data_IF_241378769984
#
_entry.id   IF_241378769984
#
_cell.length_a   1.000
_cell.length_b   1.000
_cell.length_c   1.000
_cell.angle_alpha   90.00
_cell.angle_beta   90.00
_cell.angle_gamma   90.00
#
_symmetry.space_group_name_H-M   'P 1'
#
loop_
_entity.id
_entity.type
_entity.pdbx_description
1 polymer ?
#
# COMPACT_ATOMS: atom_id res chain seq x y z
N UNK A 1 13.60 3.94 -5.06
CA UNK A 1 13.20 2.83 -5.13
C UNK A 1 11.74 2.83 -4.49
N UNK A 2 11.45 3.15 -3.36
CA UNK A 2 9.58 3.17 -2.80
C UNK A 2 9.60 4.70 -3.03
N UNK A 3 10.52 6.01 -3.62
CA UNK A 3 10.17 7.43 -4.48
C UNK A 3 9.48 6.75 -5.80
N UNK A 4 10.16 5.43 -6.34
CA UNK A 4 9.23 5.38 -7.41
C UNK A 4 8.15 4.28 -8.03
N UNK A 5 7.73 3.96 -7.02
CA UNK A 5 6.45 3.31 -6.75
C UNK A 5 5.56 3.95 -6.40
N UNK A 6 5.51 4.95 -5.04
CA UNK A 6 5.08 5.89 -4.56
C UNK A 6 4.62 6.32 -5.35
N UNK A 7 5.42 7.09 -6.51
CA UNK A 7 5.38 8.34 -8.10
C UNK A 7 4.32 7.37 -8.65
N UNK A 8 4.99 5.98 -9.40
CA UNK A 8 3.50 5.39 -10.06
C UNK A 8 2.22 5.30 -9.44
N UNK A 9 1.90 5.20 -8.19
CA UNK A 9 1.00 5.56 -7.29
C UNK A 9 0.19 7.00 -7.15
N UNK A 10 1.14 7.93 -7.10
CA UNK A 10 0.56 9.12 -7.40
C UNK A 10 0.81 10.04 -8.35
N UNK A 11 1.46 9.04 -9.69
CA UNK A 11 1.03 9.84 -11.13
C UNK A 11 -0.43 9.74 -11.33
N UNK A 12 -1.11 8.21 -11.09
CA UNK A 12 -2.63 8.54 -11.06
C UNK A 12 -3.56 9.37 -10.69
N UNK A 13 -2.67 10.16 -9.87
CA UNK A 13 -3.41 11.55 -9.25
C UNK A 13 -3.89 12.73 -10.57
N UNK A 14 -3.73 12.30 -11.43
CA UNK A 14 -4.85 13.43 -13.04
C UNK A 14 -5.88 12.15 -12.87
N UNK A 15 -6.75 12.30 -12.37
CA UNK A 15 -8.18 11.12 -12.43
C UNK A 15 -7.84 9.55 -12.30
N UNK A 16 -8.52 9.46 -10.88
CA UNK A 16 -8.79 8.12 -10.41
C UNK A 16 -9.33 7.21 -11.36
N UNK A 17 -8.90 6.28 -11.54
CA UNK A 17 -10.00 5.42 -12.78
C UNK A 17 -10.69 4.09 -11.88
N UNK A 18 -11.62 3.76 -11.43
CA UNK A 18 -12.00 2.66 -11.03
C UNK A 18 -11.63 1.09 -11.50
N UNK A 19 -11.50 1.42 -12.55
CA UNK A 19 -10.80 -0.14 -13.32
C UNK A 19 -9.42 -0.19 -12.60
N UNK A 20 -8.87 0.75 -12.86
CA UNK A 20 -7.06 0.92 -12.74
C UNK A 20 -7.39 0.67 -11.00
N UNK A 21 -7.96 0.84 -10.07
CA UNK A 21 -7.82 0.86 -8.74
C UNK A 21 -8.26 -0.75 -8.14
N UNK A 22 -9.31 -1.20 -9.15
CA UNK A 22 -9.47 -3.06 -9.20
C UNK A 22 -8.41 -3.91 -9.83
N UNK A 23 -7.59 -3.33 -10.77
CA UNK A 23 -6.33 -4.09 -11.31
C UNK A 23 -5.30 -4.03 -10.03
N UNK A 24 -5.00 -2.73 -9.73
CA UNK A 24 -4.25 -2.40 -8.62
C UNK A 24 -4.72 -3.08 -7.23
N UNK A 25 -5.64 -3.25 -7.36
CA UNK A 25 -5.80 -4.30 -5.66
C UNK A 25 -5.59 -5.23 -5.91
N UNK A 26 -6.06 -6.20 -6.94
CA UNK A 26 -5.84 -7.15 -7.45
C UNK A 26 -5.18 -7.70 -7.24
N UNK A 27 -3.72 -6.99 -8.49
CA UNK A 27 -2.56 -7.20 -8.60
C UNK A 27 -1.57 -7.09 -6.87
N UNK A 28 -2.04 -6.27 -6.09
CA UNK A 28 -1.33 -6.73 -4.86
C UNK A 28 -1.67 -7.30 -4.06
N UNK A 29 -2.84 -8.16 -3.86
CA UNK A 29 -3.66 -8.98 -2.90
C UNK A 29 -2.99 -10.95 -3.84
N UNK A 30 -2.81 -10.49 -4.98
CA UNK A 30 -2.38 -11.78 -5.55
C UNK A 30 -0.77 -11.80 -5.04
N UNK A 31 0.29 -10.73 -5.25
CA UNK A 31 1.37 -11.01 -5.01
C UNK A 31 1.53 -10.87 -3.56
N UNK A 32 0.72 -10.10 -2.06
CA UNK A 32 0.78 -10.38 -1.30
C UNK A 32 0.31 -11.48 -0.39
N UNK A 33 -0.74 -12.12 -1.24
CA UNK A 33 -1.29 -13.38 -0.81
C UNK A 33 -2.37 -13.07 0.27
N UNK A 34 -2.73 -11.52 0.77
CA UNK A 34 -4.18 -11.75 0.97
C UNK A 34 -4.87 -10.17 1.19
N UNK A 35 -6.58 -10.49 1.27
CA UNK A 35 -7.08 -9.46 1.12
C UNK A 35 -6.97 -8.11 1.37
N UNK A 36 -7.38 -7.07 0.71
CA UNK A 36 -8.17 -6.12 1.42
C UNK A 36 -9.38 -5.75 2.36
N UNK A 37 -9.15 -5.33 3.22
CA UNK A 37 -10.13 -5.20 4.19
C UNK A 37 -11.63 -5.49 3.92
N UNK A 38 -12.18 -6.28 4.01
CA UNK A 38 -13.71 -5.90 3.54
C UNK A 38 -14.66 -4.37 4.00
N UNK A 39 -15.44 -3.74 3.59
CA UNK A 39 -16.25 -2.60 4.27
C UNK A 39 -15.43 -1.23 4.15
N UNK A 40 -14.06 -1.68 3.40
CA UNK A 40 -13.25 0.36 3.26
C UNK A 40 -13.03 0.40 1.67
N UNK A 41 -12.73 1.35 1.36
CA UNK A 41 -12.15 2.34 0.27
C UNK A 41 -11.48 1.97 -0.17
N UNK A 42 -10.72 1.63 -1.65
CA UNK A 42 -9.76 1.21 -1.78
C UNK A 42 -8.47 2.56 -1.38
N UNK A 43 -8.58 3.48 -1.35
CA UNK A 43 -7.87 4.69 -0.50
C UNK A 43 -7.51 4.31 1.17
N UNK A 44 -8.50 3.85 1.89
CA UNK A 44 -8.47 3.95 3.49
C UNK A 44 -7.42 2.50 3.38
N UNK A 45 -7.81 1.62 2.90
CA UNK A 45 -6.90 0.67 2.86
C UNK A 45 -5.36 0.66 2.83
N UNK A 46 -5.35 1.54 2.41
CA UNK A 46 -3.56 1.68 1.71
C UNK A 46 -2.91 2.80 2.58
N UNK A 47 -4.11 3.87 3.43
CA UNK A 47 -3.58 4.85 4.17
C UNK A 47 -2.53 4.63 5.33
N UNK A 48 -2.96 3.36 6.07
CA UNK A 48 -1.89 3.01 7.21
C UNK A 48 -0.38 2.58 6.63
N UNK A 49 -0.36 2.38 5.46
CA UNK A 49 1.02 1.64 4.73
C UNK A 49 1.38 0.49 5.12
N UNK A 50 0.33 0.15 5.91
CA UNK A 50 0.46 -1.68 5.99
C UNK A 50 0.71 -2.66 4.84
N UNK A 51 0.05 -2.64 3.50
CA UNK A 51 -0.38 -3.44 3.12
C UNK A 51 0.31 -3.14 2.19
N UNK A 52 1.07 -1.75 1.68
CA UNK A 52 2.32 -1.36 0.86
C UNK A 52 3.45 -1.80 1.46
N UNK A 53 3.83 -1.90 2.39
CA UNK A 53 5.12 -2.37 3.37
C UNK A 53 4.65 -3.95 3.20
N UNK A 54 4.06 -4.64 3.07
CA UNK A 54 3.99 -6.04 2.64
C UNK A 54 4.07 -6.10 1.57
N UNK A 55 3.43 -5.51 0.41
CA UNK A 55 3.95 -5.71 -0.81
C UNK A 55 5.52 -5.57 -0.99
N UNK A 56 6.29 -4.24 -0.57
CA UNK A 56 7.28 -4.41 -0.75
C UNK A 56 8.34 -5.07 0.08
N UNK A 57 7.95 -5.99 1.10
CA UNK A 57 8.85 -7.12 1.90
C UNK A 57 8.62 -8.18 0.46
N UNK A 58 8.00 -8.41 -0.12
CA UNK A 58 6.95 -9.53 -0.70
C UNK A 58 8.41 -9.78 -2.01
N UNK A 59 8.47 -8.27 -3.28
CA UNK A 59 8.92 -8.04 -3.76
C UNK A 59 10.41 -8.10 -3.88
N UNK A 60 10.87 -7.48 -2.16
CA UNK A 60 12.14 -7.27 -1.74
C UNK A 60 12.19 -8.04 -0.40
N UNK A 61 12.50 -9.10 -0.03
CA UNK A 61 12.36 -9.56 1.20
C UNK A 61 13.58 -9.05 1.98
N UNK A 62 12.82 -8.28 3.57
CA UNK A 62 13.43 -7.26 4.52
C UNK A 62 13.68 -6.13 3.63
N UNK A 63 13.46 -5.57 3.17
CA UNK A 63 13.39 -3.90 2.55
C UNK A 63 12.93 -3.08 3.83
N UNK A 64 11.79 -3.64 4.12
CA UNK A 64 11.11 -2.72 5.40
C UNK A 64 10.96 -4.15 6.91
N UNK A 65 12.08 -3.19 7.54
CA UNK A 65 12.26 -3.91 8.39
C UNK A 65 11.54 -4.21 9.73
N UNK A 66 10.55 -3.12 9.94
CA UNK A 66 9.67 -2.55 10.42
C UNK A 66 8.44 -2.46 10.20
N UNK A 67 6.75 -2.95 10.52
CA UNK A 67 5.47 -2.34 10.00
C UNK A 67 5.36 -2.25 11.20
N UNK A 68 4.47 -0.63 11.36
CA UNK A 68 3.89 -0.08 12.50
C UNK A 68 2.26 -0.91 12.21
N UNK A 69 1.88 -1.94 12.97
CA UNK A 69 0.33 -2.68 12.92
C UNK A 69 -0.57 -1.98 14.18
N UNK A 70 -0.30 -0.92 14.88
CA UNK A 70 -0.44 -0.40 16.00
C UNK A 70 -0.46 1.05 16.04
N UNK A 71 -1.13 1.63 17.26
CA UNK A 71 -0.83 3.19 17.25
C UNK A 71 -1.70 4.23 16.99
N UNK A 72 -1.37 6.02 16.67
CA UNK A 72 -2.15 6.31 16.60
C UNK A 72 -1.35 6.85 14.76
N UNK A 73 -2.78 7.61 14.33
CA UNK A 73 -2.17 8.09 13.03
C UNK A 73 -0.75 8.05 12.72
N UNK A 74 -0.01 9.39 13.55
CA UNK A 74 1.34 9.56 13.21
C UNK A 74 1.95 8.78 12.82
N UNK A 75 1.97 7.43 13.93
CA UNK A 75 2.40 6.33 13.65
C UNK A 75 2.97 5.74 12.45
N UNK A 76 1.53 5.28 12.39
CA UNK A 76 1.11 4.43 10.81
C UNK A 76 1.68 5.15 10.21
N UNK A 77 1.04 6.47 9.57
CA UNK A 77 1.99 7.56 8.75
C UNK A 77 3.40 7.19 8.20
N UNK A 78 3.98 6.34 9.52
CA UNK A 78 5.51 6.41 9.24
C UNK A 78 5.43 5.05 8.24
N UNK A 79 4.86 3.82 8.41
CA UNK A 79 4.60 2.87 7.39
C UNK A 79 5.13 3.47 5.54
N UNK A 80 4.32 4.72 5.56
CA UNK A 80 4.51 4.80 4.07
C UNK A 80 6.29 6.05 4.24
N UNK A 81 6.51 6.37 5.18
CA UNK A 81 7.63 7.37 5.08
C UNK A 81 9.19 6.27 5.53
N UNK A 82 8.97 4.95 5.53
CA UNK A 82 10.21 4.75 5.66
C UNK A 82 11.29 4.20 4.44
#
# INVERSE_FOLDING_TARGET
MFETLLKALNTVAGKRDRDQEREAQHWIETVIGEKFPAGYVYEDCLRDGILLCRLMNRLSPGIVPKINTTGGDYKMMDNINQ
#
